data_IF_480130110282
#
_entry.id   IF_480130110282
#
_cell.length_a   1.000
_cell.length_b   1.000
_cell.length_c   1.000
_cell.angle_alpha   90.00
_cell.angle_beta   90.00
_cell.angle_gamma   90.00
#
_symmetry.space_group_name_H-M   'P 1'
#
loop_
_entity.id
_entity.type
_entity.pdbx_description
1 polymer ?
#
# COMPACT_ATOMS: atom_id res chain seq x y z
N UNK A 1 -17.39 -7.26 27.70
CA UNK A 1 -16.30 -5.42 27.24
C UNK A 1 -14.93 -6.15 27.19
N UNK A 2 -14.16 -6.53 28.05
CA UNK A 2 -12.79 -7.09 27.69
C UNK A 2 -11.93 -7.85 26.70
N UNK A 3 -13.15 -8.38 25.84
CA UNK A 3 -12.69 -8.99 24.35
C UNK A 3 -12.77 -7.98 23.21
N UNK A 4 -13.64 -7.16 23.52
CA UNK A 4 -13.58 -6.18 22.34
C UNK A 4 -13.22 -5.26 22.20
N UNK A 5 -12.48 -4.74 23.47
CA UNK A 5 -11.47 -4.33 23.30
C UNK A 5 -10.18 -4.09 23.19
N UNK A 6 -9.90 -5.66 23.37
CA UNK A 6 -8.56 -6.33 23.14
C UNK A 6 -8.19 -7.06 21.30
N UNK A 7 -9.60 -6.57 20.65
CA UNK A 7 -10.09 -7.20 19.30
C UNK A 7 -9.48 -5.48 18.96
N UNK A 8 -10.15 -4.32 19.42
CA UNK A 8 -10.01 -3.18 18.44
C UNK A 8 -8.58 -3.24 18.52
N UNK A 9 -7.88 -2.83 20.41
CA UNK A 9 -6.51 -3.15 19.71
C UNK A 9 -5.28 -3.53 19.23
N UNK A 10 -5.65 -4.89 19.02
CA UNK A 10 -5.07 -5.81 18.13
C UNK A 10 -5.03 -5.11 16.73
N UNK A 11 -6.17 -4.77 15.97
CA UNK A 11 -6.20 -4.23 14.90
C UNK A 11 -5.45 -2.18 14.77
N UNK A 12 -5.78 -1.90 16.04
CA UNK A 12 -4.56 -0.86 15.91
C UNK A 12 -3.52 -1.18 15.58
N UNK A 13 -2.60 -2.00 16.49
CA UNK A 13 -1.36 -2.40 16.46
C UNK A 13 -0.88 -3.16 14.83
N UNK A 14 -2.03 -3.68 14.24
CA UNK A 14 -1.90 -4.12 12.60
C UNK A 14 -1.70 -2.80 11.65
N UNK A 15 -2.54 -1.53 11.93
CA UNK A 15 -2.55 -0.60 11.24
C UNK A 15 -0.98 0.09 11.15
N UNK A 16 -0.45 0.08 12.44
CA UNK A 16 0.71 1.10 12.98
C UNK A 16 2.07 0.06 12.48
N UNK A 17 2.08 -0.88 12.69
CA UNK A 17 3.39 -2.31 12.18
C UNK A 17 3.06 -1.74 10.36
N UNK A 18 1.74 -1.82 9.57
CA UNK A 18 1.42 -1.87 8.34
C UNK A 18 2.15 -0.69 8.06
N UNK A 19 1.78 0.39 8.81
CA UNK A 19 2.15 2.18 8.39
C UNK A 19 3.67 1.97 8.37
N UNK A 20 4.39 1.67 9.33
CA UNK A 20 6.14 1.65 9.54
C UNK A 20 6.48 0.59 8.58
N UNK A 21 6.05 -0.55 7.56
CA UNK A 21 6.50 -1.71 6.95
C UNK A 21 6.58 -0.51 5.60
N UNK A 22 5.54 0.08 5.46
CA UNK A 22 5.03 0.91 3.89
C UNK A 22 5.91 1.99 4.15
N UNK A 23 6.33 2.32 5.23
CA UNK A 23 7.17 3.46 5.17
C UNK A 23 8.63 3.28 4.67
N UNK A 24 8.87 1.89 4.83
CA UNK A 24 10.44 1.64 4.60
C UNK A 24 10.39 0.78 3.38
N UNK A 25 9.52 0.91 2.58
CA UNK A 25 9.39 0.06 1.66
C UNK A 25 9.56 0.87 0.32
N UNK A 26 9.85 2.38 0.54
CA UNK A 26 9.92 3.12 -1.00
C UNK A 26 11.34 3.04 -0.73
N UNK A 27 12.51 3.17 0.13
CA UNK A 27 13.67 3.52 0.45
C UNK A 27 14.57 1.68 -0.26
N UNK A 28 14.25 0.92 0.52
CA UNK A 28 14.46 0.02 0.59
C UNK A 28 14.08 -0.63 -0.81
N UNK A 29 13.04 -0.76 -1.60
CA UNK A 29 12.94 -1.37 -2.75
C UNK A 29 14.17 -0.15 -4.14
N UNK A 30 13.83 1.22 -4.20
CA UNK A 30 14.82 1.92 -4.61
C UNK A 30 16.09 0.80 -4.94
N UNK A 31 16.68 0.80 -3.01
CA UNK A 31 17.73 0.02 -3.22
C UNK A 31 18.37 -1.30 -3.56
N UNK A 32 16.91 -2.10 -3.69
CA UNK A 32 17.06 -3.68 -4.52
C UNK A 32 17.09 -3.02 -5.84
N UNK A 33 16.29 -2.29 -6.50
CA UNK A 33 16.19 -1.95 -7.97
C UNK A 33 17.41 -1.64 -8.71
N UNK A 34 18.59 -1.04 -7.59
CA UNK A 34 19.56 -0.76 -8.04
C UNK A 34 20.75 -2.27 -9.00
N UNK A 35 20.01 -3.15 -8.55
CA UNK A 35 20.53 -4.80 -8.63
C UNK A 35 19.51 -5.44 -9.57
N UNK A 36 18.16 -5.63 -9.29
CA UNK A 36 17.20 -5.95 -9.62
C UNK A 36 16.34 -5.29 -10.03
N UNK A 37 15.71 -5.69 -11.69
CA UNK A 37 14.71 -4.84 -12.14
C UNK A 37 13.98 -5.41 -11.63
N UNK A 38 12.49 -4.15 -11.79
CA UNK A 38 11.63 -3.56 -11.00
C UNK A 38 10.72 -5.00 -11.31
N UNK A 39 10.45 -5.63 -12.62
CA UNK A 39 9.17 -6.74 -12.92
C UNK A 39 9.35 -7.82 -12.23
N UNK A 40 11.16 -8.41 -11.87
CA UNK A 40 11.38 -9.59 -11.59
C UNK A 40 11.45 -9.63 -10.15
N UNK A 41 12.04 -8.21 -9.51
CA UNK A 41 12.21 -7.51 -8.01
C UNK A 41 10.47 -8.54 -7.36
N UNK A 42 9.55 -7.38 -8.20
CA UNK A 42 8.08 -8.54 -7.83
C UNK A 42 7.71 -9.96 -7.82
N UNK A 43 8.23 -10.47 -8.80
CA UNK A 43 8.18 -11.95 -9.32
C UNK A 43 8.65 -12.49 -8.07
N UNK A 44 9.83 -12.51 -7.77
CA UNK A 44 10.87 -13.15 -6.59
C UNK A 44 9.99 -13.01 -5.36
N UNK A 45 9.76 -11.74 -4.68
CA UNK A 45 8.97 -11.57 -3.42
C UNK A 45 8.14 -11.67 -3.42
N UNK A 46 7.47 -12.01 -4.89
CA UNK A 46 5.56 -12.32 -4.60
C UNK A 46 5.13 -13.92 -4.29
N UNK A 47 6.05 -14.64 -5.39
CA UNK A 47 5.73 -16.05 -5.45
C UNK A 47 6.23 -16.55 -3.61
N UNK A 48 7.21 -16.87 -3.24
CA UNK A 48 7.45 -16.96 -1.76
C UNK A 48 6.24 -16.24 -0.77
N UNK A 49 5.85 -14.36 -0.72
CA UNK A 49 4.92 -14.71 -0.24
C UNK A 49 3.07 -15.38 0.01
N UNK A 50 3.13 -15.60 -1.56
CA UNK A 50 1.92 -16.30 -1.93
C UNK A 50 2.14 -18.03 -1.00
N UNK A 51 3.04 -18.32 -1.09
CA UNK A 51 3.67 -20.25 -0.85
C UNK A 51 2.94 -19.49 1.02
N UNK A 52 3.93 -18.52 1.80
CA UNK A 52 3.76 -18.51 3.33
C UNK A 52 2.04 -18.09 3.62
N UNK A 53 1.58 -17.34 2.96
CA UNK A 53 0.08 -17.11 3.16
C UNK A 53 -0.35 -18.20 3.19
N UNK A 54 -0.24 -19.15 2.04
CA UNK A 54 -1.24 -19.72 1.67
C UNK A 54 -1.10 -21.01 3.31
N UNK A 55 0.33 -21.64 3.47
CA UNK A 55 0.62 -21.72 4.50
C UNK A 55 0.42 -21.47 5.82
N UNK A 56 0.24 -20.38 6.13
CA UNK A 56 0.02 -19.97 7.65
C UNK A 56 -1.24 -19.89 7.38
N UNK A 57 -2.01 -19.51 6.42
CA UNK A 57 -3.79 -19.59 6.20
C UNK A 57 -4.52 -21.52 6.57
N UNK A 58 -3.36 -22.31 5.55
CA UNK A 58 -4.08 -23.90 5.80
C UNK A 58 -3.52 -24.25 7.26
N UNK A 59 -2.61 -23.90 7.86
CA UNK A 59 -2.36 -23.78 9.39
C UNK A 59 -3.94 -23.33 10.13
N UNK A 60 -4.47 -22.28 10.25
CA UNK A 60 -5.39 -21.67 10.42
C UNK A 60 -6.88 -22.25 9.88
N UNK A 61 -7.24 -22.48 8.74
CA UNK A 61 -8.22 -23.04 8.37
C UNK A 61 -8.51 -24.56 7.63
N UNK A 62 -7.40 -24.88 7.63
CA UNK A 62 -7.71 -26.23 6.91
C UNK A 62 -8.21 -25.84 4.89
N UNK A 63 -7.84 -25.19 4.73
CA UNK A 63 -7.60 -25.60 3.48
C UNK A 63 -7.20 -24.21 2.34
N UNK A 64 -6.64 -24.76 1.75
CA UNK A 64 -6.23 -23.76 0.24
C UNK A 64 -6.99 -23.24 -0.62
N UNK A 65 -8.29 -23.80 -0.64
CA UNK A 65 -8.97 -24.30 -1.87
C UNK A 65 -9.04 -22.07 -2.30
N UNK A 66 -9.43 -21.88 -3.67
CA UNK A 66 -9.31 -20.95 -3.96
C UNK A 66 -10.66 -20.22 -3.87
N UNK A 67 -11.03 -18.82 -3.05
CA UNK A 67 -12.12 -18.29 -2.78
C UNK A 67 -13.21 -17.98 -4.01
N UNK A 68 -13.96 -18.92 -3.68
CA UNK A 68 -14.97 -18.52 -4.95
C UNK A 68 -16.51 -18.30 -4.73
N UNK A 69 -16.59 -17.82 -3.14
CA UNK A 69 -17.35 -16.69 -2.56
C UNK A 69 -17.85 -15.47 -3.58
N UNK A 70 -16.60 -14.93 -4.24
CA UNK A 70 -16.67 -13.74 -5.64
C UNK A 70 -15.40 -14.30 -5.72
N UNK A 71 -15.47 -14.91 -7.37
CA UNK A 71 -14.61 -14.97 -7.90
C UNK A 71 -14.37 -13.65 -8.98
N UNK A 72 -15.06 -12.81 -9.16
CA UNK A 72 -14.82 -11.98 -10.08
C UNK A 72 -14.00 -10.76 -9.05
N UNK A 73 -14.74 -10.61 -7.82
CA UNK A 73 -13.94 -9.61 -7.14
C UNK A 73 -12.62 -9.97 -6.44
N UNK A 74 -11.68 -11.15 -6.51
CA UNK A 74 -10.66 -12.05 -6.37
C UNK A 74 -9.76 -11.93 -7.75
N UNK A 75 -10.40 -11.88 -8.99
CA UNK A 75 -9.81 -11.59 -10.11
C UNK A 75 -9.45 -9.87 -10.50
N UNK A 76 -10.47 -8.96 -9.59
CA UNK A 76 -10.96 -7.71 -9.85
C UNK A 76 -9.31 -6.99 -8.61
N UNK A 77 -9.06 -7.62 -7.25
CA UNK A 77 -8.70 -7.32 -6.47
C UNK A 77 -6.95 -7.52 -6.32
N UNK A 78 -6.79 -9.00 -7.41
CA UNK A 78 -5.25 -9.52 -8.24
C UNK A 78 -4.92 -8.50 -9.11
N UNK A 79 -5.94 -7.96 -9.92
CA UNK A 79 -5.15 -7.02 -10.68
C UNK A 79 -5.04 -5.56 -10.62
N UNK A 80 -6.32 -4.96 -10.12
CA UNK A 80 -5.74 -3.40 -9.47
C UNK A 80 -4.69 -3.30 -8.55
N UNK A 81 -4.58 -3.97 -7.19
CA UNK A 81 -3.94 -4.15 -6.10
C UNK A 81 -2.82 -5.22 -6.40
N UNK A 82 -2.26 -5.80 -6.88
CA UNK A 82 -0.99 -6.36 -7.28
C UNK A 82 -0.37 -6.55 -8.64
N UNK A 83 -1.36 -6.61 -9.85
CA UNK A 83 -0.52 -6.61 -11.56
C UNK A 83 -0.57 -5.60 -11.44
N UNK A 84 -1.79 -4.29 -11.23
CA UNK A 84 -1.50 -2.94 -11.98
C UNK A 84 -0.72 -1.71 -11.00
N UNK A 85 -1.27 -2.25 -9.66
CA UNK A 85 -0.66 -1.50 -8.68
C UNK A 85 1.33 -1.15 -8.57
N UNK A 86 1.38 -2.66 -8.39
CA UNK A 86 3.06 -2.84 -8.78
C UNK A 86 3.70 -2.62 -9.81
N UNK A 87 3.09 -2.59 -10.88
CA UNK A 87 3.98 -2.26 -12.25
C UNK A 87 4.32 -0.79 -12.17
N UNK A 88 3.10 -0.47 -12.13
CA UNK A 88 3.00 1.58 -12.12
C UNK A 88 4.15 1.98 -11.04
N UNK A 89 3.61 1.15 -9.47
CA UNK A 89 4.48 1.87 -8.71
C UNK A 89 6.30 1.53 -8.95
N UNK A 90 6.13 0.40 -9.16
CA UNK A 90 7.75 0.08 -9.29
C UNK A 90 8.35 1.29 -10.43
N UNK A 91 7.96 0.96 -11.25
CA UNK A 91 8.04 2.26 -12.84
C UNK A 91 8.27 3.60 -12.62
N UNK A 92 7.51 3.88 -11.55
CA UNK A 92 7.03 5.28 -10.73
C UNK A 92 8.45 5.74 -9.95
N UNK A 93 8.71 4.40 -9.11
CA UNK A 93 10.04 4.44 -8.22
C UNK A 93 11.42 4.84 -8.75
N UNK A 94 11.55 3.55 -10.71
CA UNK A 94 12.67 4.09 -10.92
C UNK A 94 12.41 5.72 -11.83
N UNK A 95 11.69 6.19 -12.48
CA UNK A 95 11.41 7.23 -13.00
C UNK A 95 11.51 8.59 -11.88
N UNK A 96 10.57 8.62 -10.75
CA UNK A 96 10.82 9.22 -10.18
C UNK A 96 11.75 9.70 -8.67
N UNK A 97 12.29 8.62 -8.56
CA UNK A 97 12.30 7.88 -7.17
C UNK A 97 11.73 8.26 -5.80
N UNK A 98 12.11 7.42 -4.91
CA UNK A 98 11.08 6.09 -4.27
C UNK A 98 10.45 7.68 -3.39
N UNK A 99 10.85 8.56 -2.97
CA UNK A 99 10.29 9.89 -2.08
C UNK A 99 9.12 10.78 -2.87
N UNK A 100 9.91 10.97 -4.17
CA UNK A 100 8.56 11.39 -5.25
C UNK A 100 7.15 10.67 -5.62
N UNK A 101 7.76 9.38 -5.95
CA UNK A 101 6.73 8.09 -6.22
C UNK A 101 5.90 8.00 -4.62
N UNK A 102 6.48 7.70 -3.31
CA UNK A 102 5.73 7.91 -2.31
C UNK A 102 4.71 8.92 -2.48
N UNK A 103 5.25 10.36 -2.40
CA UNK A 103 3.62 11.10 -2.13
C UNK A 103 2.85 11.61 -3.32
N UNK A 104 3.11 10.89 -4.30
CA UNK A 104 2.16 10.97 -6.20
C UNK A 104 1.13 9.69 -5.48
N UNK A 105 1.59 8.85 -5.15
CA UNK A 105 0.84 7.68 -4.42
C UNK A 105 -0.18 7.70 -3.95
N UNK A 106 0.77 8.10 -2.83
CA UNK A 106 -0.50 8.64 -1.69
C UNK A 106 -1.34 9.81 -1.20
N UNK A 107 -1.88 10.70 -2.97
CA UNK A 107 -3.78 10.74 -2.99
C UNK A 107 -4.41 9.91 -2.86
N UNK A 108 -4.30 8.43 -2.66
CA UNK A 108 -5.08 7.13 -3.38
C UNK A 108 -6.00 7.51 -1.84
N UNK A 109 -6.09 7.82 -0.74
CA UNK A 109 -7.33 8.29 -0.06
C UNK A 109 -8.16 8.93 -0.56
N UNK A 110 -7.46 10.10 -1.26
CA UNK A 110 -8.72 11.00 -1.74
C UNK A 110 -9.75 10.18 -3.11
N UNK A 111 -9.12 9.53 -3.53
CA UNK A 111 -9.68 8.43 -4.75
C UNK A 111 -10.95 7.54 -3.90
N UNK A 112 -10.29 6.90 -3.06
CA UNK A 112 -10.78 5.94 -2.11
C UNK A 112 -12.23 6.69 -2.07
N UNK A 113 -12.19 8.14 -0.85
CA UNK A 113 -13.20 8.66 -0.45
C UNK A 113 -13.78 8.90 -1.28
N UNK A 114 -13.74 9.47 -3.12
CA UNK A 114 -14.49 9.56 -4.00
C UNK A 114 -15.18 8.78 -4.33
N UNK A 115 -14.78 7.38 -4.21
CA UNK A 115 -15.37 5.75 -4.90
C UNK A 115 -16.56 6.01 -3.74
N UNK A 116 -16.00 5.69 -2.48
CA UNK A 116 -16.59 5.21 -1.33
C UNK A 116 -18.43 5.75 -1.43
N UNK A 117 -18.01 7.35 -1.41
CA UNK A 117 -19.34 8.51 -1.91
C UNK A 117 -20.05 8.26 -3.14
N UNK A 118 -19.26 8.52 -3.92
CA UNK A 118 -20.47 8.04 -5.59
C UNK A 118 -20.82 6.87 -5.95
N UNK A 119 -20.43 5.63 -4.98
CA UNK A 119 -20.61 4.08 -5.05
C UNK A 119 -22.03 4.07 -4.15
N UNK A 120 -22.02 5.04 -2.83
CA UNK A 120 -22.69 5.38 -1.76
C UNK A 120 -22.61 4.26 -0.54
N UNK A 121 -21.69 3.75 -0.21
CA UNK A 121 -21.06 2.76 0.48
C UNK A 121 -20.87 3.77 1.80
N UNK A 122 -20.37 5.08 1.71
CA UNK A 122 -20.10 5.96 2.79
C UNK A 122 -20.43 7.09 2.57
N UNK A 123 -20.72 7.62 3.60
CA UNK A 123 -21.17 9.12 3.55
C UNK A 123 -20.07 9.74 3.66
N UNK A 124 -19.79 10.96 3.27
CA UNK A 124 -18.61 12.05 3.45
C UNK A 124 -19.35 12.89 4.57
N UNK A 125 -18.13 13.45 5.33
CA UNK A 125 -18.85 14.24 6.46
C UNK A 125 -18.01 15.87 6.59
N UNK A 126 -18.37 17.05 7.20
CA UNK A 126 -17.49 17.93 7.18
C UNK A 126 -15.79 17.38 7.48
N UNK A 127 -15.71 16.38 8.77
CA UNK A 127 -14.89 15.88 9.17
C UNK A 127 -13.81 14.95 8.45
N UNK A 128 -14.62 14.52 7.21
CA UNK A 128 -13.90 14.04 6.34
C UNK A 128 -13.01 14.47 5.37
N UNK A 129 -14.14 15.58 5.41
CA UNK A 129 -13.27 16.48 3.95
C UNK A 129 -12.04 17.44 4.32
N UNK A 130 -12.20 17.70 5.84
CA UNK A 130 -11.25 18.63 6.78
C UNK A 130 -10.10 17.68 6.47
N UNK A 131 -10.25 16.43 6.87
CA UNK A 131 -9.61 15.51 7.26
C UNK A 131 -8.53 15.29 5.67
N UNK A 132 -9.13 14.88 5.06
CA UNK A 132 -8.43 14.80 3.54
C UNK A 132 -7.66 16.09 2.86
N UNK A 133 -8.28 17.38 3.17
CA UNK A 133 -7.89 18.32 3.09
C UNK A 133 -6.56 18.91 4.12
N UNK A 134 -5.97 18.53 5.04
CA UNK A 134 -5.39 18.47 6.11
C UNK A 134 -4.34 17.68 5.20
N UNK A 135 -4.75 16.37 4.96
CA UNK A 135 -3.97 15.31 4.63
C UNK A 135 -2.73 15.78 2.95
N UNK A 136 -3.99 16.26 2.01
CA UNK A 136 -3.58 16.54 0.90
C UNK A 136 -2.54 18.19 1.27
N UNK A 137 -2.86 18.89 1.90
CA UNK A 137 -1.72 19.98 2.75
C UNK A 137 -0.76 19.48 3.09
N UNK A 138 -0.36 18.55 3.97
CA UNK A 138 0.51 17.66 4.31
C UNK A 138 1.67 16.92 2.98
N UNK A 139 0.92 16.20 2.00
CA UNK A 139 1.47 15.89 0.76
C UNK A 139 1.91 16.78 -0.07
N UNK A 140 1.07 18.14 0.01
CA UNK A 140 1.84 19.42 -1.01
C UNK A 140 3.04 19.84 -0.27
N UNK A 141 3.49 19.87 0.85
CA UNK A 141 4.04 20.23 1.57
C UNK A 141 5.38 19.50 1.36
N UNK A 142 5.58 18.07 1.33
CA UNK A 142 6.28 17.18 0.81
C UNK A 142 6.83 17.40 -0.76
N UNK A 143 6.09 18.39 -1.60
CA UNK A 143 6.18 17.83 -3.06
C UNK A 143 6.74 19.19 -3.53
N UNK A 144 6.82 20.53 -2.19
CA UNK A 144 7.47 21.28 -3.10
C UNK A 144 8.75 21.29 -3.66
N UNK A 145 9.75 21.15 -3.09
CA UNK A 145 10.41 20.53 -3.70
C UNK A 145 10.72 19.42 -4.67
N UNK A 146 9.83 18.78 -4.72
CA UNK A 146 9.88 18.44 -6.19
C UNK A 146 9.23 18.52 -7.35
N UNK A 147 10.59 18.88 -8.71
CA UNK A 147 9.52 19.53 -9.90
C UNK A 147 8.96 18.18 -10.65
N UNK A 148 7.82 18.37 -10.54
CA UNK A 148 7.22 16.77 -10.73
C UNK A 148 6.65 17.08 -12.00
N UNK A 149 7.01 18.23 -13.03
CA UNK A 149 6.56 18.36 -14.08
C UNK A 149 7.95 18.00 -15.33
N UNK A 150 9.18 18.00 -14.48
CA UNK A 150 10.74 17.10 -15.40
C UNK A 150 10.01 15.90 -16.24
N UNK A 151 9.29 15.25 -15.45
CA UNK A 151 8.87 13.75 -15.84
C UNK A 151 7.61 13.52 -16.14
N UNK A 152 6.91 14.15 -16.71
CA UNK A 152 5.61 14.27 -17.30
C UNK A 152 4.82 12.37 -16.73
N UNK A 153 5.17 11.46 -17.91
CA UNK A 153 4.72 10.37 -17.93
C UNK A 153 5.03 9.47 -16.61
N UNK A 154 6.41 9.79 -15.46
CA UNK A 154 6.49 9.43 -14.05
C UNK A 154 6.05 9.61 -13.43
N UNK A 155 4.64 11.04 -13.61
CA UNK A 155 3.81 11.38 -12.86
C UNK A 155 2.72 11.09 -13.11
N UNK A 156 2.22 10.69 -14.57
CA UNK A 156 1.09 10.26 -14.54
C UNK A 156 1.10 8.42 -14.64
N UNK A 157 1.64 7.92 -14.32
CA UNK A 157 2.03 6.39 -14.16
C UNK A 157 1.77 5.84 -12.47
N UNK A 158 2.26 7.28 -11.72
CA UNK A 158 2.41 7.21 -10.16
C UNK A 158 1.18 7.77 -9.90
N UNK A 159 0.72 8.36 -10.33
CA UNK A 159 -0.71 9.14 -9.57
C UNK A 159 -1.80 8.08 -10.08
N UNK A 160 -1.74 6.87 -11.50
CA UNK A 160 -2.24 5.80 -11.38
C UNK A 160 -2.59 4.87 -11.25
N UNK A 161 -1.01 4.57 -10.51
CA UNK A 161 -0.98 3.63 -9.53
C UNK A 161 -1.58 3.98 -7.81
N UNK A 162 -1.68 5.32 -7.18
CA UNK A 162 -2.45 5.35 -6.72
C UNK A 162 -4.58 5.24 -6.53
N UNK A 163 -4.65 5.52 -8.23
CA UNK A 163 -5.88 5.72 -8.42
C UNK A 163 -6.44 3.78 -8.54
N UNK A 164 -5.16 2.62 -9.27
CA UNK A 164 -5.79 1.70 -8.81
C UNK A 164 -5.40 1.20 -7.29
N UNK A 165 -4.83 1.38 -6.46
CA UNK A 165 -4.95 0.84 -5.49
C UNK A 165 -6.38 1.02 -4.72
N UNK A 166 -6.78 2.41 -4.60
CA UNK A 166 -7.89 3.14 -4.27
C UNK A 166 -9.16 2.26 -4.76
N UNK A 167 -9.32 1.87 -6.08
CA UNK A 167 -10.16 0.85 -6.72
C UNK A 167 -10.41 -0.30 -6.09
N UNK A 168 -8.86 -1.09 -5.60
CA UNK A 168 -9.12 -2.50 -5.34
C UNK A 168 -9.42 -2.26 -3.67
N UNK A 169 -8.58 -1.21 -3.00
CA UNK A 169 -9.37 -0.96 -2.04
C UNK A 169 -11.01 -1.15 -1.79
N UNK A 170 -11.59 -0.51 -2.72
CA UNK A 170 -13.08 -0.55 -2.19
C UNK A 170 -13.45 -1.73 -2.61
N UNK A 171 -13.04 -2.56 -3.93
CA UNK A 171 -13.60 -4.03 -4.03
C UNK A 171 -12.98 -4.80 -3.00
N UNK A 172 -12.03 -4.80 -2.13
CA UNK A 172 -11.83 -5.12 -1.10
C UNK A 172 -12.63 -5.39 0.34
N UNK A 173 -13.16 -3.87 0.15
CA UNK A 173 -14.62 -3.87 1.50
C UNK A 173 -15.39 -4.47 0.72
N UNK A 174 -16.02 -4.13 -0.30
CA UNK A 174 -17.51 -3.83 -0.50
C UNK A 174 -17.80 -5.69 -2.00
N UNK A 175 -16.92 -5.76 -2.09
CA UNK A 175 -16.49 -6.41 -3.35
C UNK A 175 -17.65 -8.13 -2.62
N UNK A 176 -17.71 -8.42 -1.30
CA UNK A 176 -18.40 -9.62 -1.08
C UNK A 176 -17.30 -10.90 -0.79
N UNK A 177 -16.23 -10.97 -0.38
CA UNK A 177 -15.53 -11.86 -0.48
C UNK A 177 -15.85 -12.14 1.15
N UNK A 178 -15.97 -13.19 1.65
CA UNK A 178 -15.71 -13.69 2.95
C UNK A 178 -14.74 -14.44 3.06
N UNK A 179 -14.37 -15.45 2.68
CA UNK A 179 -13.18 -16.39 2.69
C UNK A 179 -11.75 -15.31 3.67
N UNK A 180 -11.09 -16.38 4.57
CA UNK A 180 -9.82 -16.41 5.46
C UNK A 180 -9.27 -15.05 4.51
N UNK A 181 -8.82 -13.82 5.58
CA UNK A 181 -7.98 -12.65 4.52
C UNK A 181 -6.71 -13.91 4.31
N UNK A 182 -5.88 -14.85 4.77
CA UNK A 182 -4.70 -15.29 4.36
C UNK A 182 -5.02 -16.23 3.21
N UNK A 183 -5.82 -16.70 3.07
CA UNK A 183 -6.49 -17.20 1.93
C UNK A 183 -6.82 -16.57 0.95
N UNK A 184 -7.15 -15.02 0.90
CA UNK A 184 -7.45 -14.07 0.00
C UNK A 184 -6.09 -13.35 -0.35
N UNK A 185 -5.34 -13.11 0.65
CA UNK A 185 -4.17 -12.82 0.50
C UNK A 185 -3.31 -13.70 -0.63
N UNK A 186 -3.28 -14.26 -0.28
CA UNK A 186 -2.44 -15.47 -0.53
C UNK A 186 -2.46 -15.48 -2.49
N UNK A 187 -3.84 -15.86 -2.40
CA UNK A 187 -4.63 -16.35 -3.89
C UNK A 187 -4.70 -15.00 -4.61
N UNK A 188 -5.21 -13.87 -3.88
CA UNK A 188 -4.30 -12.49 -4.43
C UNK A 188 -3.30 -12.16 -4.96
N UNK A 189 -1.94 -12.90 -4.48
CA UNK A 189 -0.94 -12.59 -4.60
C UNK A 189 -0.30 -13.08 -5.87
N UNK A 190 -0.66 -14.21 -6.13
CA UNK A 190 -0.26 -15.50 -7.44
C UNK A 190 -0.82 -14.50 -8.44
N UNK A 191 -2.27 -14.87 -8.43
CA UNK A 191 -3.38 -14.59 -9.38
C UNK A 191 -2.72 -12.68 -10.30
N UNK A 192 -2.39 -12.37 -9.50
CA UNK A 192 -2.17 -10.91 -9.83
C UNK A 192 -0.74 -10.53 -10.39
N UNK A 193 0.31 -11.94 -9.50
CA UNK A 193 1.76 -12.14 -10.54
C UNK A 193 1.67 -12.77 -11.82
N UNK A 194 0.99 -13.43 -11.83
CA UNK A 194 0.69 -14.28 -12.99
C UNK A 194 1.03 -13.63 -14.58
N UNK A 195 0.34 -12.76 -14.21
CA UNK A 195 0.60 -11.61 -15.83
C UNK A 195 1.76 -10.66 -15.77
N UNK A 196 2.81 -10.80 -15.13
CA UNK A 196 3.48 -9.94 -14.55
C UNK A 196 4.81 -11.09 -15.07
N UNK A 197 4.89 -12.27 -14.99
CA UNK A 197 6.01 -13.52 -15.38
C UNK A 197 6.64 -12.76 -16.71
N UNK A 198 5.49 -13.19 -17.64
CA UNK A 198 5.80 -13.02 -19.24
C UNK A 198 6.88 -11.35 -19.15
N UNK A 199 6.37 -10.45 -18.95
CA UNK A 199 6.99 -9.16 -18.85
C UNK A 199 8.49 -9.38 -18.28
N UNK A 200 8.39 -9.75 -16.79
CA UNK A 200 9.63 -10.11 -16.13
C UNK A 200 10.72 -11.02 -16.85
N UNK A 201 10.36 -12.00 -17.66
CA UNK A 201 10.91 -13.14 -18.62
C UNK A 201 11.74 -11.94 -19.74
N UNK A 202 10.77 -11.30 -20.08
CA UNK A 202 10.97 -10.67 -21.80
C UNK A 202 11.94 -9.37 -21.35
N UNK A 203 11.58 -8.35 -20.33
CA UNK A 203 12.34 -7.07 -20.17
C UNK A 203 12.96 -7.09 -19.43
N UNK A 204 13.09 -7.47 -18.39
CA UNK A 204 14.15 -8.34 -17.17
C UNK A 204 15.15 -8.81 -17.38
N UNK A 205 14.76 -9.86 -18.19
CA UNK A 205 16.65 -11.50 -17.34
C UNK A 205 17.65 -10.65 -18.06
N UNK A 206 17.83 -10.11 -18.71
CA UNK A 206 19.03 -9.78 -18.81
C UNK A 206 19.72 -8.25 -18.30
N UNK A 207 18.82 -7.72 -17.08
CA UNK A 207 18.89 -6.22 -16.77
C UNK A 207 19.66 -6.43 -15.25
N UNK A 208 19.88 -7.63 -14.64
CA UNK A 208 20.75 -7.75 -13.17
C UNK A 208 21.68 -7.54 -12.98
N UNK A 209 21.65 -6.41 -11.99
CA UNK A 209 23.37 -6.02 -12.11
C UNK A 209 23.92 -6.99 -10.71
N UNK A 210 25.36 -6.81 -10.36
CA UNK A 210 25.40 -7.34 -8.84
C UNK A 210 24.85 -7.33 -7.44
N UNK A 211 24.61 -8.52 -6.82
CA UNK A 211 22.95 -8.92 -6.28
C UNK A 211 24.67 -9.23 -4.84
N UNK A 212 24.35 -8.00 -4.17
CA UNK A 212 25.19 -7.92 -2.96
C UNK A 212 24.04 -8.32 -1.49
N UNK A 213 24.28 -8.41 -0.47
CA UNK A 213 23.92 -9.09 0.54
C UNK A 213 22.70 -8.25 1.43
N UNK A 214 23.34 -6.90 0.70
CA UNK A 214 22.24 -5.77 1.30
C UNK A 214 20.73 -6.22 0.59
N UNK A 215 20.84 -6.46 -1.12
CA UNK A 215 19.58 -6.74 -1.69
C UNK A 215 18.84 -8.24 -1.57
N UNK A 216 19.58 -9.28 -0.60
CA UNK A 216 19.14 -10.51 -0.25
C UNK A 216 18.33 -10.08 1.11
N UNK A 217 18.74 -9.31 1.79
CA UNK A 217 18.03 -8.83 2.90
C UNK A 217 16.53 -8.13 2.84
N UNK A 218 16.87 -7.53 1.73
CA UNK A 218 15.81 -6.38 1.11
C UNK A 218 14.73 -7.38 0.23
N UNK A 219 15.40 -8.57 -0.78
CA UNK A 219 14.25 -9.90 -0.50
C UNK A 219 13.65 -10.46 0.29
N UNK A 220 13.67 -10.53 1.44
CA UNK A 220 13.65 -11.07 2.67
C UNK A 220 12.67 -10.52 3.20
N UNK A 221 12.81 -8.86 3.37
CA UNK A 221 11.84 -7.99 3.62
C UNK A 221 10.45 -8.06 3.08
N UNK A 222 11.17 -8.08 1.82
CA UNK A 222 10.27 -7.70 0.79
C UNK A 222 8.84 -9.24 0.94
N UNK A 223 9.66 -9.99 1.30
CA UNK A 223 8.25 -11.24 1.43
C UNK A 223 7.80 -11.73 2.21
N UNK A 224 8.51 -11.48 3.50
CA UNK A 224 7.62 -11.86 4.68
C UNK A 224 7.03 -10.10 5.17
N UNK A 225 7.28 -8.78 4.77
CA UNK A 225 6.61 -7.94 5.57
C UNK A 225 5.97 -7.14 4.38
N UNK A 226 6.95 -7.08 3.25
CA UNK A 226 6.53 -5.96 2.21
C UNK A 226 4.85 -6.66 1.06
N UNK A 227 5.08 -8.17 1.00
CA UNK A 227 4.22 -9.05 0.28
C UNK A 227 2.75 -9.22 1.01
N UNK A 228 4.03 -10.51 2.51
CA UNK A 228 3.08 -11.55 3.35
C UNK A 228 2.29 -10.39 4.16
N UNK A 229 2.36 -9.84 5.30
CA UNK A 229 2.63 -9.32 6.26
C UNK A 229 1.20 -8.21 5.93
N UNK A 230 1.49 -7.07 4.91
CA UNK A 230 0.97 -6.17 4.65
C UNK A 230 -0.10 -6.21 3.76
N UNK A 231 -0.56 -7.19 2.74
CA UNK A 231 -1.28 -7.40 2.27
C UNK A 231 -3.02 -7.93 3.14
N UNK A 232 -1.91 -8.92 4.32
CA UNK A 232 -3.12 -9.35 4.83
C UNK A 232 -3.78 -8.57 5.95
N UNK A 233 -2.83 -8.05 6.49
CA UNK A 233 -3.22 -6.68 7.48
C UNK A 233 -3.67 -5.80 7.55
N UNK A 234 -3.77 -5.58 5.84
CA UNK A 234 -4.48 -4.74 5.10
C UNK A 234 -6.10 -4.40 5.09
N UNK A 235 -5.73 -6.33 4.25
CA UNK A 235 -7.46 -6.56 4.46
C UNK A 235 -7.91 -7.29 5.59
N UNK A 236 -7.35 -7.20 6.65
CA UNK A 236 -8.18 -7.48 8.01
C UNK A 236 -7.99 -6.52 8.64
N UNK A 237 -7.58 -4.70 8.54
CA UNK A 237 -7.93 -3.90 9.12
C UNK A 237 -9.18 -3.08 8.13
N UNK A 238 -8.91 -3.42 6.84
CA UNK A 238 -10.69 -2.94 5.95
C UNK A 238 -11.61 -3.54 6.31
N UNK A 239 -11.74 -4.89 6.71
CA UNK A 239 -12.83 -5.50 7.33
C UNK A 239 -13.22 -4.85 8.68
N UNK A 240 -12.51 -4.18 9.56
CA UNK A 240 -12.65 -3.99 10.79
C UNK A 240 -13.19 -2.47 11.22
N UNK A 241 -12.58 -1.89 9.57
CA UNK A 241 -12.85 -0.25 9.86
C UNK A 241 -13.18 0.25 8.85
N UNK A 242 -13.82 1.34 8.74
CA UNK A 242 -14.38 2.05 7.12
C UNK A 242 -13.21 2.50 6.40
N UNK A 243 -13.04 2.32 5.20
CA UNK A 243 -12.34 2.83 3.78
C UNK A 243 -11.84 4.00 4.67
N UNK A 244 -12.28 4.92 4.44
CA UNK A 244 -12.33 6.23 4.93
C UNK A 244 -11.12 6.26 6.16
N UNK A 245 -11.23 5.79 7.21
CA UNK A 245 -10.58 5.33 8.41
C UNK A 245 -8.80 4.82 7.72
N UNK A 246 -9.29 3.93 7.47
CA UNK A 246 -8.12 3.08 7.19
C UNK A 246 -7.28 3.80 5.94
N UNK A 247 -7.75 4.86 4.82
CA UNK A 247 -6.94 5.41 4.12
C UNK A 247 -6.57 6.36 4.47
N UNK A 248 -7.01 7.45 5.35
CA UNK A 248 -6.51 8.54 6.02
C UNK A 248 -5.15 8.30 7.06
N UNK A 249 -5.35 6.77 7.54
CA UNK A 249 -4.81 6.68 8.21
C UNK A 249 -3.04 6.59 7.45
N UNK A 250 -3.34 5.60 6.12
CA UNK A 250 -1.95 5.32 5.87
C UNK A 250 -0.87 6.62 5.27
N UNK A 251 -1.77 8.37 5.06
CA UNK A 251 -1.35 9.28 4.72
C UNK A 251 0.14 9.49 5.55
N UNK A 252 -0.15 8.66 6.50
CA UNK A 252 1.47 8.83 7.79
C UNK A 252 2.62 8.27 6.98
N UNK A 253 2.39 7.49 6.12
CA UNK A 253 3.73 6.76 5.59
C UNK A 253 4.38 7.69 4.28
N UNK A 254 4.06 8.62 3.56
CA UNK A 254 5.09 9.39 3.33
C UNK A 254 5.91 10.22 4.12
N UNK A 255 5.13 10.91 5.41
CA UNK A 255 6.22 11.39 6.44
C UNK A 255 7.18 10.75 6.93
N UNK A 256 6.50 9.21 7.45
CA UNK A 256 7.07 8.45 8.21
C UNK A 256 8.13 7.95 7.56
N UNK A 257 8.39 7.89 5.97
CA UNK A 257 9.29 7.24 4.94
C UNK A 257 10.29 8.66 4.93
N UNK A 258 10.11 10.20 5.00
CA UNK A 258 11.17 11.01 4.57
C UNK A 258 11.83 11.00 5.88
N UNK A 259 10.82 10.52 7.10
CA UNK A 259 11.42 10.50 8.32
C UNK A 259 12.70 9.18 8.66
N UNK A 260 12.50 8.30 7.94
CA UNK A 260 12.90 7.26 8.26
C UNK A 260 14.26 7.54 6.90
N UNK A 261 14.55 8.16 5.83
CA UNK A 261 15.31 8.40 5.39
C UNK A 261 16.37 9.32 5.96
N UNK A 262 15.97 10.09 6.98
CA UNK A 262 16.89 10.80 7.58
C UNK A 262 17.49 10.40 8.39
N UNK A 263 16.99 9.49 9.28
CA UNK A 263 17.57 8.74 10.10
C UNK A 263 18.89 7.45 9.82
N UNK A 264 18.18 7.48 8.13
CA UNK A 264 19.20 6.21 7.91
C UNK A 264 20.06 6.46 6.78
N UNK A 265 20.10 7.59 6.04
CA UNK A 265 20.81 7.69 5.18
C UNK A 265 21.38 9.75 5.14
N UNK A 266 21.08 10.11 6.38
CA UNK A 266 21.66 11.49 6.77
C UNK A 266 21.16 12.71 5.67
N UNK A 267 20.03 12.10 5.19
CA UNK A 267 19.06 13.10 4.39
C UNK A 267 18.45 14.18 5.10
N UNK A 268 18.74 15.58 4.94
CA UNK A 268 18.00 16.72 5.92
C UNK A 268 16.44 16.91 6.06
N UNK A 269 16.46 16.73 7.32
CA UNK A 269 15.20 17.16 7.48
C UNK A 269 14.79 18.45 7.52
N UNK A 270 13.53 19.02 6.90
CA UNK A 270 13.58 20.26 6.74
C UNK A 270 12.03 20.82 7.64
N UNK A 271 12.07 22.02 7.42
CA UNK A 271 10.35 22.53 8.15
C UNK A 271 9.43 22.50 7.27
N UNK A 272 9.39 21.89 6.27
CA UNK A 272 8.38 21.52 5.11
C UNK A 272 8.18 20.21 5.77
N UNK A 273 8.87 19.24 5.81
CA UNK A 273 8.91 18.07 6.40
C UNK A 273 8.26 18.15 7.80
N UNK A 274 8.30 19.27 8.45
CA UNK A 274 7.77 19.49 9.66
C UNK A 274 6.09 19.68 9.82
N UNK A 275 6.08 20.29 8.68
CA UNK A 275 4.71 21.30 8.55
C UNK A 275 3.96 19.63 7.73
N UNK A 276 4.57 19.41 6.77
CA UNK A 276 3.91 17.96 6.73
C UNK A 276 3.36 16.87 7.85
N UNK A 277 4.40 16.70 8.95
CA UNK A 277 3.91 16.23 9.50
C UNK A 277 2.74 16.68 10.53
N UNK A 278 2.36 17.78 10.91
CA UNK A 278 1.75 18.12 11.88
C UNK A 278 0.18 18.26 10.91
N UNK A 279 0.21 18.82 9.66
CA UNK A 279 -1.14 18.25 9.22
C UNK A 279 -1.31 16.84 8.74
N UNK A 280 -0.48 16.54 8.83
CA UNK A 280 -1.00 14.98 8.22
C UNK A 280 -1.75 14.43 9.98
N UNK A 281 -0.90 14.75 11.00
CA UNK A 281 -1.36 14.08 12.13
C UNK A 281 -2.59 14.69 12.26
N UNK A 282 -3.08 15.72 12.10
CA UNK A 282 -4.20 17.07 12.28
C UNK A 282 -5.39 16.38 11.81
N UNK A 283 -5.16 15.79 10.22
CA UNK A 283 -6.33 14.98 9.27
C UNK A 283 -6.20 13.75 10.33
N UNK A 284 -5.64 12.86 10.56
CA UNK A 284 -5.32 11.42 11.04
C UNK A 284 -6.35 11.62 12.30
N UNK A 285 -5.98 12.99 13.46
CA UNK A 285 -6.74 12.49 14.08
C UNK A 285 -8.33 13.21 14.35
N UNK A 286 -8.00 14.29 13.55
CA UNK A 286 -9.78 14.27 13.03
C UNK A 286 -10.67 13.35 12.71
N UNK A 287 -10.46 12.30 11.72
CA UNK A 287 -10.95 10.81 11.28
C UNK A 287 -11.15 10.27 11.97
N UNK A 288 -9.88 10.07 13.43
CA UNK A 288 -10.03 8.92 14.29
C UNK A 288 -11.49 9.25 15.46
N UNK A 289 -10.93 10.68 15.72
CA UNK A 289 -12.38 11.47 16.81
C UNK A 289 -13.50 11.21 16.78
N UNK A 290 -14.09 11.52 15.19
CA UNK A 290 -15.07 11.62 14.46
C UNK A 290 -15.81 10.52 14.48
N UNK A 291 -15.95 9.63 14.48
CA UNK A 291 -16.79 7.75 13.62
C UNK A 291 -17.85 8.60 13.18
N UNK A 292 -17.40 8.10 11.83
CA UNK A 292 -18.47 8.27 10.59
C UNK A 292 -19.71 7.54 11.61
N UNK A 293 -20.98 7.80 10.95
CA UNK A 293 -22.45 7.83 10.76
C UNK A 293 -22.05 6.06 9.90
N UNK A 294 -22.23 4.92 10.53
CA UNK A 294 -22.42 3.73 9.81
C UNK A 294 -23.83 4.52 9.02
N UNK A 295 -24.25 3.51 7.80
CA UNK A 295 -26.05 3.58 7.17
C UNK A 295 -26.14 2.24 7.70
#
# INVERSE_FOLDING_TARGET
MGSIFSKQFITIILLIILVLVWSSVWSLFRIAMEAIPPLSFRVIIGIPAFVLLLSLGYKKVRTIKIPNDNIKSLLLISFFNVTLWQILMLYGITMLGGGRAAVLTYTMPVWATIFAAIFGYEKINLSIVISLILGMIGIFFLSIEINIFENLFGFLITLSAGLSWAIGTMIVKYGGIKSDGLIVAGWQQIIGIIPIIPFALYFDLNNFGEIELKHILIIFYGIFFSSAYTYWAYFTVLQKFSVNITSISVMAVPVLAVLIDYLTIDFPFSTLDLLALIFIISGIYIAATKPFSKR
#
